data_IF_333240708613
#
_entry.id   IF_333240708613
#
_cell.length_a   1.000
_cell.length_b   1.000
_cell.length_c   1.000
_cell.angle_alpha   90.00
_cell.angle_beta   90.00
_cell.angle_gamma   90.00
#
_symmetry.space_group_name_H-M   'P 1'
#
loop_
_entity.id
_entity.type
_entity.pdbx_description
1 polymer ?
#
# COMPACT_ATOMS: atom_id res chain seq x y z
N UNK A 1 19.26 -4.37 -11.70
CA UNK A 1 20.31 -4.79 -10.62
C UNK A 1 19.10 -4.51 -9.18
N UNK A 2 19.77 -5.83 -8.16
CA UNK A 2 19.40 -4.95 -6.83
C UNK A 2 20.42 -4.36 -6.39
N UNK A 3 20.32 -2.98 -5.86
CA UNK A 3 20.82 -2.04 -5.26
C UNK A 3 20.79 -1.12 -4.03
N UNK A 4 21.17 -0.89 -3.04
CA UNK A 4 21.13 -0.14 -1.56
C UNK A 4 21.17 0.90 -1.99
N UNK A 5 20.24 2.10 -2.16
CA UNK A 5 19.79 3.43 -2.23
C UNK A 5 19.65 4.48 -1.44
N UNK A 6 20.17 5.55 -1.21
CA UNK A 6 19.68 6.70 -0.58
C UNK A 6 18.89 7.18 -0.82
N UNK A 7 18.67 8.15 0.13
CA UNK A 7 17.26 9.04 -0.03
C UNK A 7 16.92 10.14 -1.30
N UNK A 8 18.71 10.19 -1.96
CA UNK A 8 18.28 11.33 -3.19
C UNK A 8 18.31 9.65 -4.62
N UNK A 9 18.77 9.05 -4.28
CA UNK A 9 19.15 7.80 -5.05
C UNK A 9 17.34 7.52 -5.72
N UNK A 10 16.87 6.98 -4.23
CA UNK A 10 15.53 6.47 -4.61
C UNK A 10 14.72 7.36 -5.31
N UNK A 11 14.87 9.20 -4.33
CA UNK A 11 13.66 9.83 -5.41
C UNK A 11 14.13 10.36 -6.21
N UNK A 12 15.34 9.90 -7.11
CA UNK A 12 15.74 9.80 -8.58
C UNK A 12 14.76 8.74 -9.51
N UNK A 13 14.87 7.62 -8.93
CA UNK A 13 14.33 6.60 -9.30
C UNK A 13 12.75 6.56 -9.25
N UNK A 14 12.65 6.83 -8.31
CA UNK A 14 10.80 6.95 -8.40
C UNK A 14 10.01 8.28 -9.29
N UNK A 15 11.45 9.38 -9.84
CA UNK A 15 10.95 10.59 -10.60
C UNK A 15 10.97 9.82 -11.94
N UNK A 16 11.81 9.18 -12.33
CA UNK A 16 12.14 8.78 -13.69
C UNK A 16 10.92 7.62 -13.76
N UNK A 17 10.46 6.72 -13.28
CA UNK A 17 9.75 6.14 -13.20
C UNK A 17 8.13 6.55 -13.26
N UNK A 18 7.61 7.31 -12.94
CA UNK A 18 6.15 7.76 -12.13
C UNK A 18 5.89 8.83 -13.09
N UNK A 19 7.22 9.15 -13.98
CA UNK A 19 6.80 10.31 -15.25
C UNK A 19 6.32 9.67 -16.84
N UNK A 20 6.21 7.87 -16.60
CA UNK A 20 5.78 7.07 -17.55
C UNK A 20 4.33 6.60 -17.50
N UNK A 21 3.70 6.17 -18.74
CA UNK A 21 2.37 5.68 -18.84
C UNK A 21 2.33 4.64 -17.93
N UNK A 22 1.19 4.42 -17.48
CA UNK A 22 0.82 2.62 -16.62
C UNK A 22 1.44 2.35 -15.81
N UNK A 23 2.31 3.35 -15.10
CA UNK A 23 3.31 3.30 -13.92
C UNK A 23 2.02 3.26 -12.39
N UNK A 24 2.16 2.68 -11.66
CA UNK A 24 1.45 2.25 -9.97
C UNK A 24 2.45 2.06 -9.37
N UNK A 25 1.69 2.00 -8.04
CA UNK A 25 2.05 2.23 -6.79
C UNK A 25 1.78 1.09 -6.35
N UNK A 26 2.25 0.29 -5.22
CA UNK A 26 1.20 -0.77 -4.22
C UNK A 26 1.97 -0.86 -2.63
N UNK A 27 1.04 -0.50 -1.60
CA UNK A 27 1.87 -0.73 0.25
C UNK A 27 0.38 -1.85 0.27
N UNK A 28 1.50 -2.74 0.82
CA UNK A 28 0.78 -4.23 0.77
C UNK A 28 1.42 -5.62 0.82
N UNK A 29 0.36 -6.44 1.44
CA UNK A 29 0.90 -7.81 1.09
C UNK A 29 -0.16 -8.69 0.76
N UNK A 30 -0.16 -9.74 0.19
CA UNK A 30 -1.11 -10.64 -0.61
C UNK A 30 -2.32 -10.81 0.75
N UNK A 31 -3.70 -10.25 -0.31
CA UNK A 31 -4.48 -10.10 0.95
C UNK A 31 -4.91 -8.67 1.12
N UNK A 32 -4.48 -7.88 1.44
CA UNK A 32 -3.96 -6.65 2.22
C UNK A 32 -3.54 -5.86 1.45
N UNK A 33 -3.98 -4.77 0.90
CA UNK A 33 -3.15 -4.08 -0.30
C UNK A 33 -3.70 -3.15 -0.73
N UNK A 34 -3.15 -1.72 -0.95
CA UNK A 34 -3.45 -0.16 -1.66
C UNK A 34 -3.35 -0.11 -2.92
N UNK A 35 -3.48 0.25 -3.79
CA UNK A 35 -2.88 0.90 -5.31
C UNK A 35 -3.38 1.72 -5.39
N UNK A 36 -2.42 2.36 -6.32
CA UNK A 36 -2.56 3.79 -6.36
C UNK A 36 -1.66 4.13 -7.99
N UNK A 37 -2.46 4.52 -9.11
CA UNK A 37 -2.56 5.05 -10.24
C UNK A 37 -3.30 5.93 -10.59
N UNK A 38 -3.48 6.68 -11.48
CA UNK A 38 -4.34 7.60 -12.31
C UNK A 38 -5.44 6.43 -12.77
N UNK A 39 -6.31 7.35 -12.65
CA UNK A 39 -7.76 6.94 -13.53
C UNK A 39 -7.58 7.30 -14.79
N UNK A 40 -8.08 6.44 -15.79
CA UNK A 40 -7.71 6.50 -17.39
C UNK A 40 -6.55 7.58 -17.56
N UNK A 41 -6.45 8.26 -18.57
CA UNK A 41 -5.46 9.51 -18.79
C UNK A 41 -5.44 10.30 -17.91
N UNK A 42 -5.84 10.43 -16.58
CA UNK A 42 -5.69 11.72 -16.24
C UNK A 42 -4.18 11.75 -15.07
N UNK A 43 -3.63 13.21 -15.31
CA UNK A 43 -2.60 13.27 -14.95
C UNK A 43 -2.74 13.05 -13.56
N UNK A 44 -1.52 11.80 -12.52
CA UNK A 44 -1.26 12.59 -11.17
C UNK A 44 -0.61 13.69 -10.87
N UNK A 45 -1.20 14.66 -9.98
CA UNK A 45 0.00 15.85 -9.93
C UNK A 45 0.74 15.31 -8.35
N UNK A 46 1.88 15.71 -9.09
CA UNK A 46 2.77 15.49 -8.39
C UNK A 46 3.34 16.52 -7.74
N UNK A 47 3.96 16.29 -6.07
CA UNK A 47 4.72 17.42 -5.53
C UNK A 47 6.11 16.69 -4.70
N UNK A 48 7.29 17.43 -4.99
CA UNK A 48 8.46 16.75 -4.49
C UNK A 48 8.78 17.72 -3.12
N UNK A 49 8.54 17.77 -1.90
CA UNK A 49 9.38 18.96 -1.45
C UNK A 49 10.26 18.01 -0.04
N UNK A 50 11.28 18.89 0.10
CA UNK A 50 12.09 18.32 1.53
C UNK A 50 12.61 16.78 1.37
N UNK A 51 12.71 16.00 0.12
CA UNK A 51 12.34 14.67 -0.27
C UNK A 51 11.27 13.95 0.03
N UNK A 52 10.33 14.43 0.18
CA UNK A 52 9.22 13.59 0.77
C UNK A 52 8.47 14.09 -1.06
N UNK A 53 7.97 12.67 -1.33
CA UNK A 53 6.99 12.82 -2.54
C UNK A 53 5.36 12.67 -2.25
N UNK A 54 4.87 13.17 -2.89
CA UNK A 54 3.19 13.09 -2.92
C UNK A 54 2.81 13.43 -4.37
N UNK A 55 1.45 12.38 -4.11
CA UNK A 55 1.10 12.27 -5.52
C UNK A 55 -0.48 12.37 -5.81
N UNK A 56 -1.38 13.26 -6.06
CA UNK A 56 -2.62 13.37 -6.08
C UNK A 56 -3.44 12.96 -7.06
N UNK A 57 -4.68 12.32 -7.29
CA UNK A 57 -5.83 11.79 -8.42
C UNK A 57 -6.90 12.13 -7.34
N UNK A 58 -7.56 11.97 -8.43
CA UNK A 58 -9.35 11.92 -7.95
C UNK A 58 -9.05 9.82 -7.49
N UNK A 59 -10.19 9.99 -6.31
CA UNK A 59 -10.58 8.69 -5.88
C UNK A 59 -9.24 8.32 -4.60
N UNK A 60 -7.65 9.06 -4.49
CA UNK A 60 -6.87 9.09 -3.42
C UNK A 60 -5.40 10.16 -3.64
N UNK A 61 -4.82 9.28 -2.89
CA UNK A 61 -2.82 9.97 -2.72
C UNK A 61 -2.00 8.83 -2.09
N UNK A 62 -0.94 9.03 -3.09
CA UNK A 62 0.46 8.18 -2.33
C UNK A 62 1.37 9.03 -1.92
N UNK A 63 1.74 9.10 -0.35
CA UNK A 63 2.99 9.59 0.34
C UNK A 63 3.96 8.98 0.06
N UNK A 64 5.34 9.33 0.12
CA UNK A 64 6.55 8.08 -0.20
C UNK A 64 7.42 9.29 0.81
N UNK A 65 8.08 8.73 1.95
CA UNK A 65 9.05 9.07 2.50
C UNK A 65 10.09 8.20 2.97
N UNK A 66 11.05 8.97 1.81
CA UNK A 66 12.57 8.05 1.37
C UNK A 66 13.19 7.79 3.30
N UNK A 67 13.60 7.32 3.16
CA UNK A 67 15.10 6.91 4.38
C UNK A 67 16.51 6.76 3.70
N UNK A 68 17.41 6.90 4.24
CA UNK A 68 18.75 6.72 3.89
C UNK A 68 19.43 5.17 3.50
N UNK A 69 18.35 4.42 3.77
CA UNK A 69 18.97 2.75 3.44
C UNK A 69 17.60 1.91 2.84
N UNK A 70 17.33 1.69 1.60
CA UNK A 70 16.90 1.36 0.85
C UNK A 70 17.01 0.25 -0.15
N UNK A 71 17.00 -0.96 0.16
CA UNK A 71 17.01 -2.07 -0.62
C UNK A 71 16.20 -2.31 -2.19
N UNK A 72 16.43 -1.73 -3.29
CA UNK A 72 15.58 -1.78 -4.30
C UNK A 72 16.25 -3.24 -4.93
N UNK A 73 14.91 -3.79 -4.95
CA UNK A 73 14.94 -5.21 -6.07
C UNK A 73 13.68 -4.81 -7.11
N UNK A 74 14.90 -4.93 -8.02
CA UNK A 74 14.14 -4.91 -9.51
C UNK A 74 13.46 -6.73 -9.64
N UNK A 75 12.67 -6.94 -9.99
CA UNK A 75 11.82 -8.25 -10.59
C UNK A 75 10.73 -8.04 -11.68
N UNK A 76 10.87 -9.16 -12.83
CA UNK A 76 10.04 -9.06 -13.58
C UNK A 76 9.96 -10.89 -13.55
N UNK A 77 8.53 -11.31 -12.97
CA UNK A 77 7.84 -12.71 -12.92
C UNK A 77 7.11 -12.86 -14.31
N UNK A 78 8.04 -13.41 -15.54
CA UNK A 78 7.41 -13.57 -16.43
C UNK A 78 6.41 -13.37 -17.48
N UNK A 79 6.83 -12.10 -17.40
CA UNK A 79 5.88 -11.50 -18.52
C UNK A 79 4.74 -11.15 -17.83
N UNK A 80 4.29 -11.41 -16.68
CA UNK A 80 3.02 -11.12 -16.01
C UNK A 80 3.13 -9.75 -15.10
N UNK A 81 4.08 -9.79 -14.23
CA UNK A 81 4.12 -8.91 -13.38
C UNK A 81 5.72 -8.17 -13.39
N UNK A 82 5.85 -6.72 -13.91
CA UNK A 82 7.79 -6.35 -12.79
C UNK A 82 7.58 -4.98 -12.73
N UNK A 83 8.98 -4.78 -12.20
CA UNK A 83 8.74 -3.36 -11.25
C UNK A 83 9.87 -3.39 -10.03
N UNK A 84 9.51 -3.04 -9.17
CA UNK A 84 10.54 -2.82 -7.88
C UNK A 84 10.31 -2.99 -6.59
N UNK A 85 10.57 -3.81 -6.11
CA UNK A 85 10.34 -3.91 -4.47
C UNK A 85 11.79 -2.78 -3.61
N UNK A 86 10.93 -2.00 -2.69
CA UNK A 86 11.61 -1.19 -2.12
C UNK A 86 11.47 -1.53 -0.80
N UNK A 87 12.60 -1.94 -0.09
CA UNK A 87 12.75 -2.94 0.91
C UNK A 87 13.48 -2.20 2.15
N UNK A 88 12.92 -2.57 3.60
CA UNK A 88 13.58 -1.61 4.45
C UNK A 88 14.35 -3.14 5.34
N UNK A 89 15.28 -2.73 6.31
CA UNK A 89 15.73 -3.79 7.27
C UNK A 89 14.74 -4.35 8.29
N UNK A 90 14.38 -5.86 8.39
CA UNK A 90 13.29 -5.50 9.30
C UNK A 90 12.81 -5.17 10.74
N UNK A 91 13.51 -4.59 11.61
CA UNK A 91 13.97 -4.39 12.70
C UNK A 91 12.81 -2.90 12.15
N UNK A 92 13.51 -1.99 11.41
CA UNK A 92 12.25 -1.24 10.52
C UNK A 92 11.74 -1.24 9.77
N UNK A 93 10.97 -2.22 8.84
CA UNK A 93 9.88 -2.42 8.56
C UNK A 93 8.63 -2.70 9.02
N UNK A 94 8.95 -3.36 10.08
CA UNK A 94 7.82 -3.79 11.09
C UNK A 94 7.14 -3.02 10.62
N UNK A 95 5.47 -2.98 10.97
CA UNK A 95 4.67 -2.20 11.78
C UNK A 95 3.77 -2.64 12.44
N UNK A 96 2.86 -2.29 12.85
CA UNK A 96 1.95 -2.53 14.45
C UNK A 96 1.41 -4.29 14.67
N UNK A 97 1.16 -4.72 13.67
CA UNK A 97 0.93 -5.70 13.10
C UNK A 97 -0.42 -6.73 13.98
N UNK A 98 -1.10 -5.75 14.43
CA UNK A 98 -2.46 -5.85 15.28
C UNK A 98 -3.43 -6.86 14.36
N UNK A 99 -4.07 -7.91 14.69
CA UNK A 99 -5.02 -8.90 14.66
C UNK A 99 -6.58 -8.85 14.85
N UNK A 100 -6.91 -7.73 15.54
CA UNK A 100 -7.88 -6.99 16.01
C UNK A 100 -8.25 -5.66 15.51
N UNK A 101 -9.28 -5.18 15.42
CA UNK A 101 -9.89 -3.59 15.42
C UNK A 101 -9.11 -2.92 16.80
N UNK A 102 -8.47 -1.80 16.29
CA UNK A 102 -8.22 -0.82 17.43
C UNK A 102 -8.75 0.53 17.14
N UNK A 103 -8.30 1.36 18.02
CA UNK A 103 -7.97 3.00 17.75
C UNK A 103 -6.27 3.21 17.49
N UNK A 104 -6.52 3.63 16.44
CA UNK A 104 -4.91 4.18 15.64
C UNK A 104 -4.36 5.53 15.91
N UNK A 105 -5.30 6.53 16.50
CA UNK A 105 -5.50 8.11 16.58
C UNK A 105 -6.59 9.03 16.00
N UNK A 106 -6.17 10.20 15.49
CA UNK A 106 -7.22 10.98 14.51
C UNK A 106 -6.10 11.73 13.19
N UNK A 107 -6.81 11.89 12.03
CA UNK A 107 -6.60 12.62 11.39
C UNK A 107 -7.54 13.39 10.86
N UNK A 108 -6.63 14.74 11.33
CA UNK A 108 -7.66 16.16 11.65
C UNK A 108 -8.59 15.83 12.60
N UNK A 109 -10.16 15.83 12.38
CA UNK A 109 -11.42 15.35 12.69
C UNK A 109 -11.75 14.14 12.76
N UNK A 110 -11.44 13.15 12.05
CA UNK A 110 -11.25 12.22 11.67
C UNK A 110 -10.89 11.04 12.79
N UNK A 111 -11.11 9.72 13.14
CA UNK A 111 -10.80 8.47 14.16
C UNK A 111 -10.29 7.84 13.00
N UNK A 112 -8.85 7.47 13.64
CA UNK A 112 -8.52 6.39 12.62
C UNK A 112 -8.87 5.04 13.67
N UNK A 113 -8.79 3.98 12.78
CA UNK A 113 -9.00 2.44 13.07
C UNK A 113 -7.92 1.92 12.53
N UNK A 114 -7.09 1.04 12.64
CA UNK A 114 -6.88 -0.25 12.30
C UNK A 114 -7.56 -1.48 12.83
N UNK A 115 -7.88 -2.15 10.95
CA UNK A 115 -9.05 -3.05 10.95
C UNK A 115 -7.97 -4.20 11.71
N UNK A 116 -7.17 -4.62 11.79
CA UNK A 116 -6.83 -5.72 12.46
C UNK A 116 -6.06 -6.72 11.35
N UNK A 117 -5.24 -6.15 10.36
CA UNK A 117 -5.15 -7.37 9.53
C UNK A 117 -4.30 -8.53 9.89
N UNK A 118 -3.59 -8.00 10.73
CA UNK A 118 -2.01 -9.12 11.14
C UNK A 118 -0.98 -8.83 10.06
N UNK A 119 -0.70 -7.96 9.21
CA UNK A 119 0.52 -7.72 8.07
C UNK A 119 1.96 -7.37 8.95
N UNK A 120 2.29 -7.74 8.56
CA UNK A 120 3.95 -7.41 8.92
C UNK A 120 4.42 -6.28 8.75
N UNK A 121 4.40 -5.78 7.41
CA UNK A 121 5.05 -4.16 7.19
C UNK A 121 3.98 -3.32 6.13
N UNK A 122 2.34 -3.68 7.28
CA UNK A 122 1.54 -2.66 6.68
C UNK A 122 0.78 -2.55 7.89
N UNK A 123 -0.01 -1.01 7.61
CA UNK A 123 -1.13 -0.80 8.77
C UNK A 123 -2.22 -0.62 7.58
N UNK A 124 -3.45 -1.92 7.72
CA UNK A 124 -4.56 -1.38 6.85
C UNK A 124 -5.72 0.17 8.35
N UNK A 125 -5.47 0.69 8.05
CA UNK A 125 -6.23 1.70 8.75
C UNK A 125 -8.33 2.35 7.99
N UNK A 126 -8.90 2.17 8.58
CA UNK A 126 -9.66 3.43 7.76
C UNK A 126 -9.86 4.65 8.67
N UNK A 127 -10.30 6.04 8.26
CA UNK A 127 -10.62 7.04 8.46
C UNK A 127 -11.83 7.40 8.65
N UNK A 128 -12.43 7.37 10.22
CA UNK A 128 -14.13 7.34 10.37
C UNK A 128 -14.43 8.94 10.81
N UNK A 129 -15.03 9.89 10.26
CA UNK A 129 -15.66 10.88 10.51
C UNK A 129 -17.62 10.68 11.13
N UNK A 130 -18.35 9.21 10.20
CA UNK A 130 -19.53 9.47 10.33
C UNK A 130 -19.60 8.71 11.83
N UNK A 131 -20.25 9.21 12.74
CA UNK A 131 -21.07 9.24 13.67
C UNK A 131 -21.40 7.72 14.02
N UNK A 132 -22.33 6.98 13.41
CA UNK A 132 -22.78 5.51 13.29
C UNK A 132 -21.58 4.52 12.86
N UNK A 133 -20.62 4.83 12.31
CA UNK A 133 -19.89 3.68 11.79
C UNK A 133 -18.94 4.09 13.20
N UNK A 134 -18.65 5.55 14.03
CA UNK A 134 -17.56 5.43 14.98
C UNK A 134 -18.10 5.09 16.21
N UNK A 135 -19.47 4.53 16.44
CA UNK A 135 -19.97 3.95 17.45
C UNK A 135 -19.93 2.62 17.00
N UNK A 136 -20.12 2.08 15.93
CA UNK A 136 -19.97 0.48 14.96
C UNK A 136 -18.84 0.20 15.63
N UNK A 137 -17.94 0.30 15.10
CA UNK A 137 -16.20 0.69 15.05
C UNK A 137 -15.84 0.57 17.13
N UNK A 138 -16.46 1.36 17.55
CA UNK A 138 -15.74 1.81 19.25
C UNK A 138 -16.29 0.10 19.69
N UNK A 139 -17.80 0.19 19.46
CA UNK A 139 -17.98 -1.15 20.48
C UNK A 139 -17.35 -2.44 20.04
N UNK A 140 -17.25 -2.55 18.95
CA UNK A 140 -16.11 -3.95 18.48
C UNK A 140 -14.45 -3.54 18.39
N UNK A 141 -13.96 -2.78 19.60
CA UNK A 141 -12.48 -2.50 19.38
C UNK A 141 -11.94 -3.52 20.54
N UNK A 142 -11.16 -4.16 19.65
CA UNK A 142 -10.34 -5.16 20.24
C UNK A 142 -10.68 -6.47 19.64
N UNK A 143 -12.09 -7.05 18.96
CA UNK A 143 -12.42 -7.70 18.37
C UNK A 143 -11.62 -8.44 17.08
N UNK A 144 -11.37 -10.03 16.79
CA UNK A 144 -11.06 -9.67 14.96
C UNK A 144 -12.05 -9.67 14.19
N UNK A 145 -11.99 -8.76 13.04
CA UNK A 145 -13.23 -8.02 11.99
C UNK A 145 -12.05 -9.13 10.84
N UNK A 146 -11.05 -9.61 10.39
CA UNK A 146 -10.65 -10.05 9.29
C UNK A 146 -10.36 -11.51 9.19
N UNK A 147 -11.46 -11.84 8.27
CA UNK A 147 -11.31 -13.40 8.43
C UNK A 147 -12.79 -14.43 8.82
N UNK A 148 -13.49 -13.20 9.48
CA UNK A 148 -14.90 -13.72 10.29
C UNK A 148 -15.60 -12.54 9.52
N UNK A 149 -17.08 -13.23 9.84
CA UNK A 149 -18.48 -12.64 9.24
C UNK A 149 -18.67 -11.23 10.21
N UNK A 150 -17.85 -10.20 10.75
CA UNK A 150 -18.47 -9.54 11.74
C UNK A 150 -19.07 -8.78 11.38
N UNK A 151 -20.28 -7.84 11.66
CA UNK A 151 -21.22 -7.19 11.23
C UNK A 151 -19.96 -5.71 11.37
N UNK A 152 -19.40 -5.37 11.59
CA UNK A 152 -18.65 -4.21 11.53
C UNK A 152 -17.71 -4.17 10.01
N UNK A 153 -17.81 -5.29 9.20
CA UNK A 153 -17.08 -5.42 7.92
C UNK A 153 -18.32 -4.79 6.99
N UNK A 154 -19.85 -5.34 7.28
CA UNK A 154 -20.22 -5.07 6.35
C UNK A 154 -20.79 -3.26 6.70
N UNK A 155 -20.58 -3.05 7.78
CA UNK A 155 -20.57 -1.70 8.19
C UNK A 155 -19.14 -0.20 7.41
N UNK A 156 -18.37 -1.17 7.66
CA UNK A 156 -17.24 -0.43 6.68
C UNK A 156 -17.86 -0.36 5.46
N UNK A 157 -17.75 -1.16 4.81
CA UNK A 157 -18.57 -1.52 3.49
C UNK A 157 -19.55 -0.31 2.73
N UNK A 158 -20.62 -0.44 3.71
CA UNK A 158 -21.63 0.55 3.17
C UNK A 158 -21.30 1.63 3.48
N UNK A 159 -20.43 2.13 4.49
CA UNK A 159 -19.88 3.60 4.82
C UNK A 159 -19.20 3.72 3.89
N UNK A 160 -18.34 3.21 3.71
CA UNK A 160 -17.50 3.24 2.45
C UNK A 160 -16.65 4.21 3.02
N UNK A 161 -15.69 4.58 4.04
CA UNK A 161 -14.83 4.99 4.37
C UNK A 161 -13.90 5.52 4.17
N UNK A 162 -12.64 6.91 3.78
CA UNK A 162 -11.53 6.65 3.46
C UNK A 162 -10.63 5.53 3.92
N UNK A 163 -9.77 5.18 3.27
CA UNK A 163 -8.71 4.15 3.95
C UNK A 163 -7.49 4.67 3.23
N UNK A 164 -6.50 4.20 4.50
CA UNK A 164 -5.38 4.45 4.39
C UNK A 164 -4.32 3.13 4.85
N UNK A 165 -3.52 3.29 4.13
CA UNK A 165 -2.77 1.70 4.08
C UNK A 165 -1.43 2.14 3.67
N UNK A 166 -0.22 1.96 5.27
CA UNK A 166 0.48 2.76 5.45
C UNK A 166 2.07 1.29 5.96
N UNK A 167 2.73 1.79 5.13
CA UNK A 167 4.22 0.80 5.60
C UNK A 167 5.33 2.04 6.33
N UNK A 168 6.42 1.55 6.03
CA UNK A 168 7.23 2.52 6.76
C UNK A 168 8.04 3.55 5.43
N UNK A 169 7.35 3.16 4.28
CA UNK A 169 7.95 4.06 3.02
C UNK A 169 7.26 5.36 2.86
N UNK A 170 5.63 4.21 2.57
CA UNK A 170 4.57 5.16 1.72
C UNK A 170 3.58 4.50 2.70
N UNK A 171 2.41 5.37 2.34
CA UNK A 171 1.09 6.05 2.95
C UNK A 171 0.23 5.86 1.41
N UNK A 172 -0.76 4.90 1.26
CA UNK A 172 -1.64 5.45 0.09
C UNK A 172 -3.08 5.54 1.30
N UNK A 173 -3.90 6.75 0.79
CA UNK A 173 -5.22 7.02 0.87
C UNK A 173 -5.78 6.69 0.03
N UNK A 174 -6.91 6.22 -0.05
CA UNK A 174 -8.24 5.99 -0.80
C UNK A 174 -9.59 6.18 -0.44
N UNK A 175 -9.80 7.56 -1.56
CA UNK A 175 -11.08 8.02 -0.90
C UNK A 175 -12.54 7.35 -1.70
N UNK A 176 -12.33 6.92 -2.57
CA UNK A 176 -13.04 5.76 -3.71
C UNK A 176 -14.00 5.22 -2.81
N UNK A 177 -15.08 4.38 -3.53
CA UNK A 177 -16.22 3.39 -2.81
C UNK A 177 -14.82 2.54 -2.29
N UNK A 178 -15.81 1.13 -1.61
CA UNK A 178 -15.12 -0.18 -1.29
C UNK A 178 -16.17 -0.69 -2.55
N UNK A 179 -15.55 -1.52 -3.60
CA UNK A 179 -16.04 -2.31 -4.73
C UNK A 179 -16.12 -3.50 -3.94
N UNK A 180 -17.61 -4.32 -4.44
CA UNK A 180 -17.79 -5.74 -4.01
C UNK A 180 -17.64 -6.86 -4.73
N UNK A 181 -17.24 -6.16 -6.14
CA UNK A 181 -17.41 -7.59 -7.55
C UNK A 181 -16.50 -6.75 -8.53
N UNK A 182 -16.54 -5.46 -8.96
CA UNK A 182 -15.40 -5.20 -10.08
C UNK A 182 -14.40 -4.21 -9.55
N UNK A 183 -13.22 -4.25 -9.73
CA UNK A 183 -12.27 -3.30 -9.10
C UNK A 183 -12.23 -1.69 -9.80
N UNK A 184 -12.20 -0.89 -9.43
CA UNK A 184 -12.68 0.57 -9.58
C UNK A 184 -11.55 1.32 -10.26
N UNK A 185 -11.51 2.04 -11.14
CA UNK A 185 -10.16 2.62 -12.01
C UNK A 185 -10.11 3.17 -10.64
N UNK A 186 -8.20 3.50 -10.53
CA UNK A 186 -7.98 4.49 -10.19
C UNK A 186 -7.64 3.78 -8.68
N UNK A 187 -7.15 4.71 -7.49
CA UNK A 187 -6.98 3.90 -6.52
C UNK A 187 -7.82 3.19 -5.92
N UNK A 188 -7.60 2.11 -5.31
CA UNK A 188 -8.23 1.27 -4.40
C UNK A 188 -7.76 0.50 -3.66
N UNK A 189 -8.29 -0.90 -2.49
CA UNK A 189 -7.89 -1.45 -2.10
C UNK A 189 -8.51 -2.78 -2.04
N UNK A 190 -7.82 -3.83 -1.07
CA UNK A 190 -8.00 -5.22 -1.18
C UNK A 190 -7.93 -5.64 0.06
N UNK A 191 -9.03 -6.15 0.38
CA UNK A 191 -9.12 -6.75 1.92
C UNK A 191 -9.59 -8.39 1.11
N UNK A 192 -8.70 -9.45 1.08
CA UNK A 192 -9.01 -10.66 0.46
C UNK A 192 -8.36 -11.56 1.93
N UNK A 193 -9.02 -11.89 2.71
CA UNK A 193 -8.60 -12.73 4.06
C UNK A 193 -7.98 -14.19 3.62
N UNK A 194 -8.62 -14.84 2.90
CA UNK A 194 -8.22 -15.98 2.49
C UNK A 194 -6.62 -16.27 1.43
N UNK A 195 -6.10 -14.78 1.50
CA UNK A 195 -4.88 -14.64 0.59
C UNK A 195 -3.96 -14.09 1.66
N UNK A 196 -4.52 -13.80 2.86
CA UNK A 196 -3.45 -13.75 3.87
C UNK A 196 -2.98 -14.96 4.42
N UNK A 197 -1.19 -15.38 4.18
CA UNK A 197 -0.08 -15.83 4.37
C UNK A 197 0.54 -15.82 5.22
N UNK A 198 0.51 -14.93 5.65
CA UNK A 198 1.51 -13.87 6.15
C UNK A 198 3.17 -13.74 5.03
N UNK A 199 2.85 -14.22 3.88
CA UNK A 199 4.07 -13.75 3.64
C UNK A 199 4.06 -12.30 3.16
N UNK A 200 4.98 -11.66 2.54
CA UNK A 200 5.84 -10.11 2.60
C UNK A 200 5.46 -9.82 1.01
N UNK A 201 6.03 -10.75 0.18
CA UNK A 201 6.20 -10.84 -1.15
C UNK A 201 5.89 -11.99 -1.71
N UNK A 202 5.83 -12.11 -3.11
CA UNK A 202 6.06 -13.65 -4.02
C UNK A 202 7.54 -14.09 -3.73
N UNK A 203 7.08 -15.14 -3.66
CA UNK A 203 8.44 -16.09 -3.48
C UNK A 203 9.63 -15.82 -4.20
N UNK A 204 8.78 -15.49 -5.62
CA UNK A 204 10.05 -15.71 -7.15
C UNK A 204 10.74 -14.25 -6.74
N UNK A 205 10.03 -13.76 -5.71
CA UNK A 205 11.30 -12.61 -5.65
C UNK A 205 12.60 -12.51 -4.65
N UNK A 206 13.39 -12.98 -4.89
CA UNK A 206 15.00 -12.99 -4.15
C UNK A 206 14.54 -11.70 -3.19
N UNK A 207 13.80 -11.72 -2.51
CA UNK A 207 14.34 -10.59 -1.37
C UNK A 207 15.39 -11.08 0.20
N UNK A 208 16.09 -10.58 -0.13
CA UNK A 208 17.47 -11.08 0.90
C UNK A 208 16.56 -11.74 3.08
N UNK A 209 17.43 -12.11 3.20
CA UNK A 209 16.66 -12.86 4.40
C UNK A 209 17.16 -11.26 5.42
N UNK A 210 16.52 -10.55 6.32
CA UNK A 210 16.39 -9.39 7.29
C UNK A 210 16.14 -8.27 6.58
N UNK A 211 15.40 -8.22 5.57
CA UNK A 211 14.74 -6.66 4.78
C UNK A 211 13.09 -7.32 4.07
N UNK A 212 12.52 -6.87 4.10
CA UNK A 212 10.81 -6.64 4.23
C UNK A 212 10.64 -5.66 3.60
N UNK A 213 9.92 -5.83 2.35
CA UNK A 213 9.14 -4.39 1.18
C UNK A 213 7.99 -4.21 1.89
N UNK A 214 8.43 -2.48 1.82
CA UNK A 214 7.49 -1.66 2.62
C UNK A 214 6.15 -0.84 1.12
N UNK A 215 7.27 -0.86 -0.31
CA UNK A 215 6.72 -0.10 -1.31
C UNK A 215 7.36 -0.90 -2.58
N UNK A 216 5.98 -1.27 -3.14
CA UNK A 216 6.08 -1.73 -4.97
C UNK A 216 6.07 -0.68 -5.72
N UNK A 217 6.55 -0.69 -7.01
CA UNK A 217 6.76 -0.01 -7.96
C UNK A 217 6.13 -1.22 -9.35
N UNK A 218 4.95 -0.79 -9.77
CA UNK A 218 4.27 -1.90 -10.80
C UNK A 218 4.61 -0.93 -12.42
N UNK A 219 5.92 -1.47 -13.13
CA UNK A 219 5.86 -1.18 -14.67
C UNK A 219 5.22 -1.78 -15.48
N UNK A 220 4.23 -1.15 -16.44
CA UNK A 220 3.59 -1.77 -17.19
C UNK A 220 4.70 -2.90 -18.09
N UNK A 221 4.62 -3.85 -18.77
CA UNK A 221 5.34 -5.32 -19.27
C UNK A 221 5.99 -4.65 -20.41
N UNK A 222 4.98 -3.63 -21.53
CA UNK A 222 5.42 -3.35 -22.72
C UNK A 222 6.44 -2.33 -22.33
N UNK A 223 7.12 -1.51 -21.35
CA UNK A 223 7.87 -0.34 -21.30
C UNK A 223 9.19 -0.72 -21.85
N UNK A 224 9.85 -0.26 -22.71
CA UNK A 224 11.13 -0.71 -22.80
C UNK A 224 12.36 -0.18 -22.17
N UNK A 225 11.85 0.50 -21.49
CA UNK A 225 13.36 1.20 -20.30
C UNK A 225 13.77 0.35 -19.02
N UNK A 226 12.32 -0.61 -18.50
CA UNK A 226 12.90 -1.69 -17.71
C UNK A 226 14.12 -2.71 -18.19
N UNK A 227 14.89 -2.71 -17.29
CA UNK A 227 15.97 -3.58 -17.72
C UNK A 227 15.37 -4.99 -17.34
N UNK A 228 14.68 -5.70 -18.13
CA UNK A 228 14.44 -6.98 -18.16
C UNK A 228 15.40 -7.71 -17.41
N UNK A 229 14.92 -8.03 -16.44
CA UNK A 229 15.49 -8.89 -14.94
C UNK A 229 15.34 -10.44 -14.69
N UNK A 230 15.09 -11.39 -15.80
CA UNK A 230 14.53 -12.78 -15.52
C UNK A 230 14.58 -13.54 -14.43
N UNK A 231 13.95 -13.29 -13.44
CA UNK A 231 14.18 -14.08 -12.23
C UNK A 231 14.09 -15.19 -12.90
N UNK A 232 15.37 -16.46 -12.21
CA UNK A 232 15.58 -17.24 -12.43
C UNK A 232 14.87 -18.39 -12.55
#
# INVERSE_FOLDING_TARGET
MTALLDRKEFVSLLCFWRSRPGVSFSVGVSGVIAEFHAPGDEPVAWHVAEGIMTGTCPGGSIEIVPTDRILSIPYDIAGRNRGYLFCLEEETARMACHRVLRHAGSRGHATLFDIGAGATTVDALIIVDAPSLLLTLTRAEGERLVGTHHPALAGIVEAGPSRLFRSRLAEITVTGPIATSVTPEGPHTHLLADLIDGSTHDNRIPVPAGWLPCLTLHIPVADPAFPGGSAP
#
